data_IF_283618517243
#
_entry.id   IF_283618517243
#
_cell.length_a   1.000
_cell.length_b   1.000
_cell.length_c   1.000
_cell.angle_alpha   90.00
_cell.angle_beta   90.00
_cell.angle_gamma   90.00
#
_symmetry.space_group_name_H-M   'P 1'
#
loop_
_entity.id
_entity.type
_entity.pdbx_description
1 polymer ?
#
# COMPACT_ATOMS: atom_id res chain seq x y z
N UNK A 1 13.06 -1.16 -0.79
CA UNK A 1 12.92 -1.41 -1.83
C UNK A 1 12.29 -0.38 -2.62
N UNK A 2 13.05 0.57 -3.70
CA UNK A 2 13.22 1.52 -4.16
C UNK A 2 11.64 2.19 -4.50
N UNK A 3 11.49 3.14 -3.81
CA UNK A 3 10.09 4.39 -3.78
C UNK A 3 9.92 4.42 -5.18
N UNK A 4 8.52 4.46 -5.29
CA UNK A 4 7.72 4.24 -6.48
C UNK A 4 7.64 5.70 -7.26
N UNK A 5 8.39 5.59 -8.75
CA UNK A 5 8.24 6.57 -9.51
C UNK A 5 7.01 7.34 -9.35
N UNK A 6 6.72 8.83 -9.89
CA UNK A 6 6.08 10.22 -9.71
C UNK A 6 4.91 9.28 -10.04
N UNK A 7 4.66 8.98 -11.40
CA UNK A 7 3.95 8.50 -12.42
C UNK A 7 3.04 7.49 -11.82
N UNK A 8 3.57 6.07 -11.41
CA UNK A 8 2.82 4.94 -10.13
C UNK A 8 2.02 5.50 -9.50
N UNK A 9 2.60 6.53 -8.43
CA UNK A 9 2.09 7.51 -7.77
C UNK A 9 0.82 7.97 -8.14
N UNK A 10 0.87 8.81 -9.08
CA UNK A 10 -0.07 9.77 -9.66
C UNK A 10 -1.47 8.38 -10.23
N UNK A 11 -1.05 7.67 -10.42
CA UNK A 11 -1.91 6.41 -10.97
C UNK A 11 -2.56 5.46 -10.02
N UNK A 12 -2.09 4.90 -8.87
CA UNK A 12 -2.61 5.03 -7.18
C UNK A 12 -3.91 6.23 -6.93
N UNK A 13 -3.10 7.42 -7.03
CA UNK A 13 -3.92 8.86 -6.58
C UNK A 13 -5.55 8.76 -7.52
N UNK A 14 -5.20 8.35 -8.85
CA UNK A 14 -6.64 8.46 -9.95
C UNK A 14 -7.18 7.41 -9.37
N UNK A 15 -6.89 5.77 -9.32
CA UNK A 15 -7.51 4.97 -9.27
C UNK A 15 -8.28 4.73 -7.88
N UNK A 16 -7.80 5.29 -6.61
CA UNK A 16 -8.06 5.34 -4.97
C UNK A 16 -9.47 7.03 -5.89
N UNK A 17 -9.24 7.79 -6.37
CA UNK A 17 -10.44 8.92 -5.95
C UNK A 17 -11.70 8.23 -6.65
N UNK A 18 -11.17 7.16 -8.16
CA UNK A 18 -11.86 6.64 -9.01
C UNK A 18 -13.14 5.38 -8.28
N UNK A 19 -12.43 5.22 -7.20
CA UNK A 19 -12.93 4.24 -6.65
C UNK A 19 -14.23 4.44 -5.51
N UNK A 20 -13.53 5.86 -4.87
CA UNK A 20 -14.58 6.35 -3.83
C UNK A 20 -15.63 7.33 -4.68
N UNK A 21 -15.00 7.80 -6.02
CA UNK A 21 -16.69 8.63 -6.70
C UNK A 21 -17.57 7.52 -7.15
N UNK A 22 -16.81 6.30 -7.33
CA UNK A 22 -18.07 5.30 -7.92
C UNK A 22 -18.45 4.81 -6.80
N UNK A 23 -18.45 4.75 -5.29
CA UNK A 23 -18.80 4.13 -3.85
C UNK A 23 -19.93 5.41 -3.18
N UNK A 24 -19.66 6.60 -4.10
CA UNK A 24 -20.26 7.93 -3.77
C UNK A 24 -19.72 8.18 -1.99
N UNK A 25 -18.61 8.10 -1.63
CA UNK A 25 -18.34 8.16 -0.71
C UNK A 25 -17.84 9.58 -0.29
N UNK A 26 -18.59 10.36 0.50
CA UNK A 26 -17.90 11.72 0.89
C UNK A 26 -16.55 11.83 1.45
N UNK A 27 -15.47 12.65 1.39
CA UNK A 27 -13.86 12.51 1.88
C UNK A 27 -14.13 14.13 2.15
N UNK A 28 -13.60 13.86 3.45
CA UNK A 28 -13.38 15.34 4.55
C UNK A 28 -11.79 15.69 4.29
N UNK A 29 -11.24 15.19 3.53
CA UNK A 29 -9.82 15.55 2.78
C UNK A 29 -9.70 16.39 1.17
N UNK A 30 -8.62 17.00 0.84
CA UNK A 30 -8.46 17.24 -0.41
C UNK A 30 -7.86 16.63 -0.94
N UNK A 31 -7.91 16.90 -2.25
CA UNK A 31 -6.81 16.33 -3.55
C UNK A 31 -5.70 16.19 -3.60
N UNK A 32 -4.98 17.11 -2.85
CA UNK A 32 -3.59 17.84 -2.27
C UNK A 32 -3.38 16.73 -1.23
N UNK A 33 -4.09 16.65 -0.08
CA UNK A 33 -3.97 15.66 1.08
C UNK A 33 -3.77 14.28 0.57
N UNK A 34 -4.79 13.43 -0.33
CA UNK A 34 -4.80 12.03 -0.83
C UNK A 34 -3.16 12.01 -1.17
N UNK A 35 -2.62 12.89 -1.78
CA UNK A 35 -1.90 12.77 -2.68
C UNK A 35 -0.59 12.69 -1.67
N UNK A 36 -0.32 13.94 -1.11
CA UNK A 36 1.14 13.92 0.35
C UNK A 36 0.47 12.57 0.87
N UNK A 37 -0.52 12.10 0.87
CA UNK A 37 -0.82 10.30 1.45
C UNK A 37 -0.24 9.61 0.90
N UNK A 38 -0.76 9.21 -0.54
CA UNK A 38 -0.09 8.18 -0.92
C UNK A 38 1.52 8.26 -1.33
N UNK A 39 1.97 9.63 -1.37
CA UNK A 39 3.66 9.84 -0.75
C UNK A 39 4.54 9.46 0.26
N UNK A 40 3.25 9.98 1.08
CA UNK A 40 4.49 9.31 2.98
C UNK A 40 3.89 7.69 2.90
N UNK A 41 2.87 7.23 2.26
CA UNK A 41 2.70 5.78 2.17
C UNK A 41 3.62 4.89 2.04
N UNK A 42 4.16 5.33 0.63
CA UNK A 42 5.07 4.33 -0.22
C UNK A 42 6.33 4.67 0.32
N UNK A 43 6.91 5.75 0.97
CA UNK A 43 8.09 6.46 2.24
C UNK A 43 8.02 5.79 2.71
N UNK A 44 7.19 5.19 3.35
CA UNK A 44 7.24 4.52 5.03
C UNK A 44 7.10 2.96 4.33
N UNK A 45 6.59 2.41 3.61
CA UNK A 45 6.74 1.05 2.88
C UNK A 45 8.32 1.08 2.62
N UNK A 46 8.56 2.01 1.52
CA UNK A 46 10.19 1.74 1.53
C UNK A 46 11.15 1.49 2.57
N UNK A 47 10.85 2.44 3.60
CA UNK A 47 11.82 2.82 4.89
C UNK A 47 11.74 1.35 5.93
N UNK A 48 10.43 0.82 6.06
CA UNK A 48 10.01 -0.25 7.06
C UNK A 48 10.34 -1.58 6.21
N UNK A 49 10.73 -1.69 4.61
CA UNK A 49 10.88 -2.91 3.96
C UNK A 49 11.48 -4.15 4.91
N UNK A 50 12.76 -3.71 5.51
CA UNK A 50 13.46 -4.54 6.56
C UNK A 50 12.86 -4.82 7.72
N UNK A 51 11.95 -4.00 7.92
CA UNK A 51 11.10 -4.36 9.31
C UNK A 51 10.16 -5.29 8.84
N UNK A 52 9.24 -4.91 7.61
CA UNK A 52 8.08 -5.95 7.45
C UNK A 52 9.09 -7.70 7.38
N UNK A 53 10.31 -7.81 6.37
CA UNK A 53 10.88 -9.28 6.08
C UNK A 53 11.06 -9.58 7.41
N UNK A 54 11.84 -8.82 8.49
CA UNK A 54 11.55 -9.40 9.37
C UNK A 54 11.21 -9.65 10.31
N UNK A 55 10.01 -9.65 10.53
CA UNK A 55 8.46 -9.76 10.95
C UNK A 55 7.70 -11.48 11.06
N UNK A 56 8.48 -12.14 9.41
CA UNK A 56 7.73 -12.96 8.77
C UNK A 56 8.62 -13.78 9.28
N UNK A 57 8.04 -15.27 10.61
CA UNK A 57 8.52 -16.06 10.72
C UNK A 57 9.84 -16.99 9.34
N UNK A 58 10.52 -17.86 9.84
CA UNK A 58 11.30 -19.08 8.78
C UNK A 58 10.52 -19.96 8.85
N UNK A 59 10.26 -21.09 7.65
CA UNK A 59 11.43 -20.57 6.73
C UNK A 59 10.59 -20.17 5.74
N UNK A 60 9.17 -19.09 5.98
CA UNK A 60 8.52 -18.85 5.00
C UNK A 60 9.66 -17.51 4.17
N UNK A 61 10.08 -16.71 4.93
CA UNK A 61 10.99 -15.21 4.67
C UNK A 61 11.85 -15.86 3.98
N UNK A 62 12.49 -16.44 4.33
CA UNK A 62 13.78 -17.26 3.40
C UNK A 62 13.23 -18.13 1.91
N UNK A 63 12.36 -18.80 1.75
CA UNK A 63 11.98 -19.35 0.48
C UNK A 63 10.77 -18.42 -0.42
N UNK A 64 10.43 -17.37 0.30
CA UNK A 64 9.16 -16.94 -0.16
C UNK A 64 9.92 -15.78 -1.13
N UNK A 65 9.50 -15.47 -2.42
CA UNK A 65 9.67 -14.19 -3.05
C UNK A 65 9.36 -13.39 -2.74
N UNK A 66 9.95 -11.86 -2.99
CA UNK A 66 9.39 -10.59 -2.73
C UNK A 66 8.05 -9.84 -3.06
N UNK A 67 7.50 -10.90 -4.32
CA UNK A 67 6.29 -10.35 -4.79
C UNK A 67 4.98 -11.45 -3.69
N UNK A 68 5.59 -12.55 -3.55
CA UNK A 68 5.28 -13.73 -2.61
C UNK A 68 4.78 -12.86 -1.12
N UNK A 69 5.68 -11.96 -0.34
CA UNK A 69 6.05 -11.48 0.53
C UNK A 69 4.79 -9.99 0.45
N UNK A 70 4.71 -9.48 -0.35
CA UNK A 70 3.83 -8.48 -0.80
C UNK A 70 2.45 -8.63 -0.93
N UNK A 71 2.25 -10.08 -1.69
CA UNK A 71 0.79 -10.67 -1.83
C UNK A 71 0.31 -10.44 -0.50
N UNK A 72 1.03 -11.50 0.24
CA UNK A 72 0.93 -12.01 1.69
C UNK A 72 0.38 -10.41 2.78
N UNK A 73 1.03 -10.05 2.51
CA UNK A 73 0.74 -8.54 3.39
C UNK A 73 -0.54 -7.43 2.81
N UNK A 74 -0.79 -7.61 1.45
CA UNK A 74 -1.96 -7.21 0.55
C UNK A 74 -3.37 -7.93 1.27
N UNK A 75 -3.18 -9.09 1.34
CA UNK A 75 -4.48 -9.81 2.23
C UNK A 75 -4.48 -9.70 3.68
N UNK A 76 -3.98 -9.84 4.19
CA UNK A 76 -3.67 -9.50 5.60
C UNK A 76 -3.97 -8.62 5.77
N UNK A 77 -3.76 -7.25 5.48
CA UNK A 77 -4.19 -5.92 5.22
C UNK A 77 -6.01 -6.16 4.62
N UNK A 78 -6.40 -6.29 3.89
CA UNK A 78 -7.82 -6.39 3.09
C UNK A 78 -8.37 -7.16 4.33
N UNK A 79 -8.10 -8.54 5.13
CA UNK A 79 -8.55 -9.46 6.43
C UNK A 79 -8.89 -8.17 7.19
N UNK A 80 -7.74 -7.68 8.05
CA UNK A 80 -7.94 -6.43 8.66
C UNK A 80 -8.65 -5.80 8.87
N UNK A 81 -8.66 -4.55 7.82
CA UNK A 81 -9.38 -3.61 7.81
C UNK A 81 -10.27 -3.18 6.62
N UNK A 82 -10.18 -3.96 5.71
CA UNK A 82 -11.36 -4.08 4.55
C UNK A 82 -12.56 -4.99 4.62
N UNK A 83 -12.67 -5.86 5.83
CA UNK A 83 -13.65 -7.17 5.86
C UNK A 83 -14.80 -6.91 4.83
N UNK A 84 -14.56 -7.83 3.51
CA UNK A 84 -15.73 -8.42 2.73
C UNK A 84 -16.35 -9.27 3.17
#
# INVERSE_FOLDING_TARGET
MAALPDADRVAIWREFMEDLSNRREGTPFSKGDLRAGVDALDGWLDANAASANTALPQPFRGAASVQQKALLLQFVIQKRYLRS
#
